data_IF_220676479755
#
_entry.id   IF_220676479755
#
_cell.length_a   1.000
_cell.length_b   1.000
_cell.length_c   1.000
_cell.angle_alpha   90.00
_cell.angle_beta   90.00
_cell.angle_gamma   90.00
#
_symmetry.space_group_name_H-M   'P 1'
#
loop_
_entity.id
_entity.type
_entity.pdbx_description
1 polymer ?
#
# COMPACT_ATOMS: atom_id res chain seq x y z
N UNK A 1 31.74 -10.72 33.12
CA UNK A 1 32.78 -9.63 32.80
C UNK A 1 31.69 -9.19 31.72
N UNK A 2 31.45 -9.67 30.71
CA UNK A 2 30.28 -9.60 29.13
C UNK A 2 29.27 -8.98 29.52
N UNK A 3 28.74 -9.16 30.68
CA UNK A 3 27.45 -8.67 31.15
C UNK A 3 27.68 -7.49 31.46
N UNK A 4 28.19 -7.38 31.91
CA UNK A 4 28.42 -5.89 32.72
C UNK A 4 28.98 -4.86 31.71
N UNK A 5 30.10 -5.56 30.82
CA UNK A 5 30.27 -4.38 29.57
C UNK A 5 29.29 -4.11 28.65
N UNK A 6 28.48 -5.01 28.15
CA UNK A 6 26.79 -4.70 27.89
C UNK A 6 26.22 -3.81 28.57
N UNK A 7 26.02 -3.81 29.60
CA UNK A 7 25.39 -3.21 30.71
C UNK A 7 25.87 -1.30 30.53
N UNK A 8 26.91 -1.61 30.76
CA UNK A 8 28.02 -0.07 30.80
C UNK A 8 27.80 1.00 29.82
N UNK A 9 28.01 -0.35 28.22
CA UNK A 9 27.52 0.28 26.97
C UNK A 9 26.13 0.26 26.45
N UNK A 10 25.23 -0.27 26.95
CA UNK A 10 23.63 0.16 27.09
C UNK A 10 23.11 1.34 27.45
N UNK A 11 23.97 1.52 28.80
CA UNK A 11 23.03 2.41 29.50
C UNK A 11 24.24 3.89 29.11
N UNK A 12 25.48 3.64 29.00
CA UNK A 12 26.24 4.68 29.73
C UNK A 12 27.44 5.15 28.47
N UNK A 13 26.81 4.65 27.25
CA UNK A 13 27.86 5.27 26.33
C UNK A 13 28.43 6.75 25.87
N UNK A 14 27.09 7.45 26.07
CA UNK A 14 27.58 8.68 25.64
C UNK A 14 27.88 9.62 26.68
N UNK A 15 28.27 8.74 28.21
CA UNK A 15 28.94 9.39 29.08
C UNK A 15 30.19 9.81 28.94
N UNK A 16 30.68 10.86 29.37
CA UNK A 16 32.19 11.77 29.01
C UNK A 16 33.16 11.42 29.86
N UNK A 17 32.85 10.75 31.06
CA UNK A 17 34.22 10.15 31.71
C UNK A 17 34.37 8.69 31.30
N UNK A 18 35.62 8.65 31.06
CA UNK A 18 35.79 7.17 30.35
C UNK A 18 36.03 5.91 31.62
N UNK A 19 35.26 5.22 31.07
CA UNK A 19 34.80 3.86 32.14
C UNK A 19 35.57 2.29 31.51
N UNK A 20 36.62 2.02 32.68
CA UNK A 20 37.38 1.24 32.24
C UNK A 20 36.76 -0.38 32.68
N UNK A 21 37.22 -1.48 32.14
CA UNK A 21 37.05 -2.51 32.70
C UNK A 21 38.52 -2.98 32.97
N UNK A 22 38.58 -3.40 34.27
CA UNK A 22 39.72 -4.14 34.25
C UNK A 22 39.27 -5.64 34.81
N UNK A 23 40.59 -6.31 34.38
CA UNK A 23 40.37 -7.76 34.29
C UNK A 23 42.18 -7.97 34.57
N UNK A 24 42.62 -8.22 35.25
CA UNK A 24 44.05 -8.87 35.63
C UNK A 24 44.98 -7.24 35.23
N UNK A 25 45.83 -7.82 34.46
CA UNK A 25 46.07 -6.42 33.60
C UNK A 25 45.86 -6.31 32.48
N UNK A 26 44.70 -6.68 31.93
CA UNK A 26 43.87 -5.78 31.06
C UNK A 26 43.19 -4.78 31.56
N UNK A 27 43.18 -3.68 30.64
CA UNK A 27 42.62 -2.56 30.61
C UNK A 27 41.26 -2.31 29.51
N UNK A 28 40.47 -1.98 29.53
CA UNK A 28 39.43 -2.52 28.11
C UNK A 28 38.52 -0.92 28.40
N UNK A 29 38.32 0.05 27.46
CA UNK A 29 37.64 0.99 27.95
C UNK A 29 36.11 0.56 26.82
N UNK A 30 35.04 0.87 27.47
CA UNK A 30 33.88 0.77 27.61
C UNK A 30 32.70 1.87 27.22
N UNK A 31 33.30 3.18 26.98
CA UNK A 31 32.45 4.09 26.44
C UNK A 31 33.49 4.64 25.17
N UNK A 32 34.01 4.02 24.43
CA UNK A 32 35.06 4.84 23.62
C UNK A 32 34.18 6.42 23.08
N UNK A 33 34.88 7.11 22.55
CA UNK A 33 34.15 8.88 22.31
C UNK A 33 33.63 9.03 20.89
N UNK A 34 32.71 9.72 20.44
CA UNK A 34 31.86 9.47 19.72
C UNK A 34 32.92 9.99 18.52
N UNK A 35 32.68 9.19 17.47
CA UNK A 35 33.84 8.90 15.90
C UNK A 35 33.96 10.53 15.94
N UNK A 36 35.13 11.01 15.64
CA UNK A 36 35.57 12.31 14.80
C UNK A 36 36.10 12.33 13.57
N UNK A 37 36.64 12.96 13.00
CA UNK A 37 37.87 12.74 11.60
C UNK A 37 37.94 12.07 10.70
N UNK A 38 38.76 11.82 9.79
CA UNK A 38 38.66 10.88 8.59
C UNK A 38 38.23 10.27 8.54
N UNK A 39 38.18 8.94 9.53
CA UNK A 39 37.85 7.47 9.84
C UNK A 39 36.40 7.59 9.98
N UNK A 40 35.74 8.70 10.31
CA UNK A 40 34.25 8.80 11.19
C UNK A 40 33.39 8.26 10.65
N UNK A 41 33.35 8.42 8.99
CA UNK A 41 31.56 7.48 8.34
C UNK A 41 31.62 6.39 8.69
N UNK A 42 33.20 5.31 8.68
CA UNK A 42 33.11 3.94 8.84
C UNK A 42 32.64 4.13 10.11
N UNK A 43 33.31 4.54 11.22
CA UNK A 43 33.33 4.35 12.56
C UNK A 43 31.76 4.42 13.31
N UNK A 44 31.35 5.37 12.66
CA UNK A 44 29.70 6.33 12.87
C UNK A 44 29.03 4.27 12.49
N UNK A 45 29.04 4.22 11.27
CA UNK A 45 28.18 2.77 10.65
C UNK A 45 28.57 1.76 11.70
N UNK A 46 29.87 1.46 11.91
CA UNK A 46 30.12 0.17 12.59
C UNK A 46 29.49 0.09 13.93
N UNK A 47 30.18 1.39 14.69
CA UNK A 47 29.00 2.00 15.77
C UNK A 47 27.43 1.62 15.74
N UNK A 48 26.35 1.40 14.72
CA UNK A 48 25.47 1.69 14.58
C UNK A 48 25.32 0.03 14.61
N UNK A 49 25.66 -0.79 13.41
CA UNK A 49 25.65 -1.93 13.51
C UNK A 49 25.99 -3.15 14.22
N UNK A 50 26.52 -2.70 15.80
CA UNK A 50 27.11 -2.83 17.17
C UNK A 50 25.83 -2.74 18.04
N UNK A 51 25.05 -1.64 17.87
CA UNK A 51 24.36 -1.23 18.46
C UNK A 51 22.76 -1.81 18.80
N UNK A 52 22.61 -1.78 17.01
CA UNK A 52 20.92 -2.00 16.78
C UNK A 52 21.27 -3.03 15.85
N UNK A 53 22.42 -4.32 16.02
CA UNK A 53 22.22 -5.90 15.22
C UNK A 53 21.38 -5.57 13.96
N UNK A 54 22.13 -4.15 12.85
CA UNK A 54 21.45 -4.36 11.98
C UNK A 54 22.03 -3.43 11.33
N UNK A 55 22.00 -3.81 9.91
CA UNK A 55 22.72 -3.35 8.53
C UNK A 55 21.79 -2.01 8.27
N UNK A 56 22.94 -0.83 7.92
CA UNK A 56 22.32 0.90 7.41
C UNK A 56 22.99 0.44 5.79
N UNK A 57 22.39 1.84 4.99
CA UNK A 57 22.12 2.26 4.01
C UNK A 57 23.68 3.74 4.39
N UNK A 58 23.44 4.20 5.48
CA UNK A 58 24.26 4.99 5.95
C UNK A 58 23.50 5.96 7.21
N UNK A 59 23.77 7.21 7.80
CA UNK A 59 23.14 7.91 8.55
C UNK A 59 23.09 9.52 8.38
N UNK A 60 22.29 9.88 9.02
CA UNK A 60 22.00 11.19 9.12
C UNK A 60 22.26 11.83 10.55
N UNK A 61 23.33 12.81 10.62
CA UNK A 61 23.63 13.78 11.32
C UNK A 61 22.26 14.14 11.84
N UNK A 62 22.31 14.31 13.51
CA UNK A 62 21.08 14.87 13.97
C UNK A 62 21.58 15.70 14.83
N UNK A 63 21.72 17.00 14.31
CA UNK A 63 22.02 18.34 15.22
C UNK A 63 21.03 19.35 15.54
N UNK A 64 20.49 19.54 16.29
CA UNK A 64 19.38 20.23 16.70
C UNK A 64 20.11 21.79 16.50
N UNK A 65 19.59 23.07 15.51
CA UNK A 65 20.04 24.04 15.76
C UNK A 65 19.64 25.08 17.02
N UNK A 66 18.80 24.39 18.21
CA UNK A 66 19.11 25.37 19.13
C UNK A 66 19.69 24.41 20.26
N UNK A 67 20.68 23.13 20.27
CA UNK A 67 20.99 22.43 21.09
C UNK A 67 20.27 21.92 21.98
N UNK A 68 19.09 21.26 21.86
CA UNK A 68 17.90 20.47 22.38
C UNK A 68 18.76 19.13 22.29
N UNK A 69 19.21 18.60 21.64
CA UNK A 69 19.67 17.19 21.00
C UNK A 69 20.86 17.35 20.27
N UNK A 70 21.73 16.23 20.24
CA UNK A 70 22.71 15.65 19.23
C UNK A 70 22.76 14.15 18.88
N UNK A 71 23.17 13.71 17.76
CA UNK A 71 23.47 12.29 17.66
C UNK A 71 23.18 12.15 16.02
N UNK A 72 23.01 10.73 15.86
CA UNK A 72 22.73 10.35 14.55
C UNK A 72 21.27 9.43 13.84
N UNK A 73 20.77 9.27 12.91
CA UNK A 73 19.70 8.63 13.02
C UNK A 73 20.24 7.76 11.55
N UNK A 74 20.37 6.19 11.65
CA UNK A 74 21.02 5.25 11.00
C UNK A 74 19.51 4.46 9.78
N UNK A 75 19.91 4.86 8.67
CA UNK A 75 18.55 4.29 7.70
C UNK A 75 18.86 3.29 7.74
N UNK A 76 18.12 2.21 8.03
CA UNK A 76 18.04 0.86 7.68
C UNK A 76 17.97 -0.31 6.28
N UNK A 77 19.10 -1.05 6.07
CA UNK A 77 18.64 -1.67 4.54
C UNK A 77 18.24 -2.49 3.85
N UNK A 78 17.08 -2.34 5.02
CA UNK A 78 15.38 -2.93 4.57
C UNK A 78 14.28 -2.67 4.87
N UNK A 79 13.60 -2.94 4.20
CA UNK A 79 12.33 -2.58 4.27
C UNK A 79 11.37 -2.97 5.73
N UNK A 80 10.85 -1.77 6.82
CA UNK A 80 10.11 -1.96 7.91
C UNK A 80 8.77 -1.12 7.52
N UNK A 81 8.04 -2.71 8.43
CA UNK A 81 6.55 -2.03 9.10
C UNK A 81 6.40 -0.91 10.00
N UNK A 82 5.74 0.57 9.80
CA UNK A 82 5.14 1.27 10.79
C UNK A 82 4.82 0.85 12.12
N UNK A 83 4.41 -1.00 11.64
CA UNK A 83 3.68 -1.93 13.50
C UNK A 83 5.14 -2.37 14.14
N UNK A 84 6.36 -2.06 13.50
CA UNK A 84 7.14 -3.10 13.92
C UNK A 84 7.90 -2.19 15.14
N UNK A 85 8.33 -3.51 15.85
CA UNK A 85 9.12 -2.85 17.50
C UNK A 85 10.28 -2.06 17.04
N UNK A 86 10.12 -0.59 17.35
CA UNK A 86 11.18 0.49 17.73
C UNK A 86 12.23 0.44 18.46
N UNK A 87 13.42 0.14 18.22
CA UNK A 87 14.53 0.24 19.46
C UNK A 87 15.75 1.43 18.99
N UNK A 88 15.18 2.55 19.57
CA UNK A 88 16.62 3.75 19.46
C UNK A 88 17.15 3.44 20.75
N UNK A 89 17.97 4.40 20.85
CA UNK A 89 18.93 4.51 21.87
C UNK A 89 18.92 6.15 22.21
N UNK A 90 17.99 6.21 23.14
CA UNK A 90 17.54 8.18 23.69
C UNK A 90 18.31 8.20 24.83
N UNK A 91 18.94 8.95 25.13
CA UNK A 91 19.85 9.55 25.88
C UNK A 91 19.02 10.97 26.53
N UNK A 92 19.00 10.66 28.04
CA UNK A 92 18.67 12.08 28.64
C UNK A 92 20.29 12.40 29.63
N UNK A 93 21.35 13.52 29.55
CA UNK A 93 22.00 13.55 30.24
C UNK A 93 23.13 12.92 30.23
N UNK A 94 23.50 11.80 28.76
CA UNK A 94 24.11 10.77 28.85
C UNK A 94 23.60 9.61 29.20
N UNK A 95 22.74 9.02 29.87
CA UNK A 95 21.96 8.44 29.89
C UNK A 95 21.23 8.00 29.78
N UNK A 96 20.74 6.27 29.42
CA UNK A 96 19.70 6.12 28.35
C UNK A 96 18.56 6.17 29.40
N UNK A 97 17.33 6.88 28.76
CA UNK A 97 16.40 7.18 28.82
C UNK A 97 15.03 5.77 28.57
N UNK A 98 15.39 5.83 27.07
CA UNK A 98 14.04 5.00 26.15
C UNK A 98 14.55 4.66 25.32
N UNK A 99 14.20 3.54 24.56
CA UNK A 99 14.18 3.24 23.39
C UNK A 99 13.18 2.96 22.38
N UNK A 100 12.09 3.77 22.99
CA UNK A 100 10.68 4.20 22.02
C UNK A 100 11.22 5.82 22.15
N UNK A 101 10.94 5.68 20.94
CA UNK A 101 11.19 7.15 19.88
C UNK A 101 9.61 7.59 19.75
N UNK A 102 8.92 7.32 19.88
CA UNK A 102 6.92 7.53 19.38
C UNK A 102 7.20 9.13 19.77
N UNK A 103 7.29 9.72 20.87
CA UNK A 103 7.45 10.80 20.99
C UNK A 103 7.86 11.85 20.62
N UNK A 104 8.96 10.88 20.50
CA UNK A 104 10.28 12.67 19.59
C UNK A 104 10.11 12.17 18.31
N UNK A 105 10.25 11.23 17.84
CA UNK A 105 11.04 11.14 16.18
C UNK A 105 9.15 11.23 15.79
N UNK A 106 9.54 11.67 14.15
CA UNK A 106 8.04 11.79 12.95
C UNK A 106 7.64 10.71 12.87
N UNK A 107 6.96 10.16 12.81
CA UNK A 107 5.64 8.90 12.57
C UNK A 107 6.05 8.21 11.27
N UNK A 108 6.58 9.30 10.51
CA UNK A 108 7.16 8.65 9.32
C UNK A 108 8.43 7.71 9.26
N UNK A 109 9.41 8.18 9.95
CA UNK A 109 10.83 8.28 10.57
C UNK A 109 11.08 6.88 10.83
N UNK A 110 10.27 5.80 10.58
CA UNK A 110 9.78 4.12 10.85
C UNK A 110 11.45 3.16 10.43
N UNK A 111 11.62 3.60 9.18
CA UNK A 111 12.87 3.71 8.50
C UNK A 111 14.50 3.63 9.69
N UNK A 112 14.09 4.56 10.61
CA UNK A 112 15.48 4.70 11.07
C UNK A 112 15.78 4.14 12.14
N UNK A 113 17.08 3.95 12.80
CA UNK A 113 17.33 3.91 14.06
C UNK A 113 18.07 4.90 14.64
N UNK A 114 17.84 5.30 15.65
CA UNK A 114 18.28 6.61 16.00
C UNK A 114 19.28 6.69 17.92
N UNK A 115 20.36 6.69 17.72
CA UNK A 115 21.02 7.43 18.36
C UNK A 115 21.59 8.55 19.11
N UNK A 116 20.23 9.35 20.32
CA UNK A 116 20.19 10.31 20.27
C UNK A 116 20.47 10.57 22.04
N UNK A 117 21.18 11.98 21.89
CA UNK A 117 21.47 12.52 23.48
C UNK A 117 20.75 13.60 23.63
N UNK A 118 20.43 14.35 24.44
CA UNK A 118 19.61 15.63 24.68
C UNK A 118 19.90 16.04 25.94
N UNK A 119 19.93 17.13 26.48
CA UNK A 119 20.23 17.70 27.74
C UNK A 119 19.00 18.82 28.17
N UNK A 120 18.36 18.83 27.15
CA UNK A 120 16.89 20.37 27.78
C UNK A 120 15.04 19.32 28.09
N UNK A 121 15.48 18.12 27.45
CA UNK A 121 13.94 17.31 27.48
C UNK A 121 13.81 17.10 29.36
N UNK A 122 12.28 17.25 29.75
CA UNK A 122 12.20 16.70 30.95
C UNK A 122 11.77 15.22 30.59
N UNK A 123 12.46 14.21 31.77
CA UNK A 123 11.43 13.19 32.01
C UNK A 123 10.19 12.84 32.43
N UNK A 124 9.21 11.85 32.30
CA UNK A 124 8.45 11.35 33.00
C UNK A 124 9.14 11.02 34.57
N UNK A 125 8.21 10.93 35.28
CA UNK A 125 8.02 10.58 36.85
C UNK A 125 8.90 9.53 36.77
N UNK A 126 8.34 8.05 36.20
CA UNK A 126 9.17 6.83 35.46
C UNK A 126 10.76 7.09 35.31
N UNK A 127 10.78 7.81 34.71
CA UNK A 127 12.03 8.15 33.69
C UNK A 127 12.19 6.94 32.42
N UNK A 128 11.15 6.52 32.20
CA UNK A 128 10.98 5.70 30.98
C UNK A 128 10.22 6.58 30.07
N UNK A 129 10.18 7.68 29.62
CA UNK A 129 9.93 8.54 28.39
C UNK A 129 9.67 10.04 28.86
N UNK A 130 9.78 11.04 28.14
CA UNK A 130 9.72 12.07 28.02
C UNK A 130 8.11 12.64 28.41
N UNK A 131 8.42 14.28 29.18
CA UNK A 131 6.91 14.80 29.78
C UNK A 131 6.42 15.52 28.36
N UNK A 132 5.30 15.50 28.23
CA UNK A 132 4.71 16.34 27.06
C UNK A 132 4.34 17.54 27.26
N UNK A 133 5.72 18.66 26.88
CA UNK A 133 5.52 20.24 26.87
C UNK A 133 6.24 20.75 25.70
N UNK A 134 6.21 21.91 25.46
CA UNK A 134 7.21 22.53 24.20
C UNK A 134 8.42 22.73 24.14
N UNK A 135 8.97 22.13 25.01
CA UNK A 135 10.56 21.49 24.58
C UNK A 135 10.42 20.26 23.96
N UNK A 136 9.70 19.54 24.37
CA UNK A 136 9.67 17.90 23.34
C UNK A 136 8.88 18.50 21.99
N UNK A 137 7.61 19.05 21.98
CA UNK A 137 7.01 19.89 20.25
C UNK A 137 8.17 20.00 19.48
N UNK A 138 8.88 21.25 20.11
CA UNK A 138 10.00 21.93 19.22
C UNK A 138 10.89 20.80 18.46
N UNK A 139 11.36 20.12 19.79
CA UNK A 139 12.62 19.10 19.25
C UNK A 139 12.17 17.73 18.46
N UNK A 140 10.95 17.43 18.22
CA UNK A 140 10.13 17.11 17.48
C UNK A 140 10.28 17.64 16.02
N UNK A 141 9.63 19.07 16.00
CA UNK A 141 9.89 19.34 14.79
C UNK A 141 11.28 19.69 14.38
N UNK A 142 12.34 19.84 15.17
CA UNK A 142 13.99 20.29 14.47
C UNK A 142 14.46 18.71 14.38
N UNK A 143 14.34 17.76 15.06
CA UNK A 143 14.31 16.32 14.59
C UNK A 143 13.88 15.93 13.20
N UNK A 144 12.31 16.29 12.76
CA UNK A 144 11.85 16.66 11.35
C UNK A 144 12.40 17.27 10.67
N UNK A 145 12.92 18.49 10.80
CA UNK A 145 13.36 19.33 9.86
C UNK A 145 15.21 18.97 9.70
N UNK A 146 15.98 18.34 10.29
CA UNK A 146 17.18 17.62 10.43
C UNK A 146 17.17 16.51 9.14
N UNK A 147 15.84 16.04 9.81
CA UNK A 147 15.84 14.72 8.86
C UNK A 147 15.56 14.74 7.47
N UNK A 148 14.27 15.85 6.74
CA UNK A 148 13.88 16.32 5.45
C UNK A 148 15.21 16.82 4.99
N UNK A 149 15.86 17.76 5.84
CA UNK A 149 17.05 18.69 4.85
C UNK A 149 17.69 17.65 4.24
N UNK A 150 18.30 16.70 5.48
CA UNK A 150 19.35 15.77 4.54
C UNK A 150 18.87 14.92 3.62
N UNK A 151 17.72 14.76 3.45
CA UNK A 151 17.03 13.84 2.28
C UNK A 151 16.85 15.00 0.98
N UNK A 152 16.28 16.63 1.26
CA UNK A 152 16.32 17.35 0.39
C UNK A 152 17.68 17.45 -0.27
N UNK A 153 19.09 17.41 0.38
CA UNK A 153 20.79 18.10 0.47
C UNK A 153 20.22 16.16 -0.92
N UNK A 154 20.35 15.29 -0.31
CA UNK A 154 20.69 14.28 -1.11
C UNK A 154 20.23 14.40 -2.34
N UNK A 155 18.31 14.43 -2.35
CA UNK A 155 17.61 15.68 -3.91
C UNK A 155 18.62 16.16 -4.29
N UNK A 156 19.04 17.03 -3.97
CA UNK A 156 19.47 18.54 -4.81
C UNK A 156 21.04 17.98 -5.45
N UNK A 157 21.68 17.29 -4.96
CA UNK A 157 22.58 16.90 -5.26
C UNK A 157 22.81 15.12 -6.56
N UNK A 158 21.56 14.74 -6.51
CA UNK A 158 20.75 13.36 -7.28
C UNK A 158 21.58 12.43 -6.60
N UNK A 159 21.69 12.11 -5.38
CA UNK A 159 22.78 11.09 -4.71
C UNK A 159 22.11 9.66 -4.79
N UNK A 160 22.58 9.00 -5.53
CA UNK A 160 22.54 7.45 -5.73
C UNK A 160 21.45 6.94 -4.10
N UNK A 161 22.04 7.23 -3.55
CA UNK A 161 21.75 7.02 -1.51
C UNK A 161 19.74 7.22 -1.71
N UNK A 162 19.53 8.49 -2.26
CA UNK A 162 18.25 9.15 -2.30
C UNK A 162 17.00 8.22 -2.89
N UNK A 163 17.33 7.09 -4.64
CA UNK A 163 16.50 6.05 -4.74
C UNK A 163 17.07 4.75 -4.24
N UNK A 164 17.87 4.62 -3.76
CA UNK A 164 17.51 3.29 -2.54
C UNK A 164 16.73 3.85 -1.84
N UNK A 165 16.91 4.50 -0.98
CA UNK A 165 15.97 4.80 0.09
C UNK A 165 14.67 5.08 -0.12
N UNK A 166 14.27 5.23 -1.56
CA UNK A 166 12.77 5.62 -2.34
C UNK A 166 12.31 3.78 -2.09
N UNK A 167 13.07 3.37 -2.40
CA UNK A 167 12.68 1.60 -3.06
C UNK A 167 12.42 1.08 -1.66
N UNK A 168 13.31 1.17 -0.94
CA UNK A 168 13.98 0.28 0.64
C UNK A 168 12.55 0.61 1.43
N UNK A 169 12.46 1.96 1.10
CA UNK A 169 11.60 2.76 2.24
C UNK A 169 10.09 3.29 1.83
N UNK A 170 9.19 2.67 0.81
CA UNK A 170 8.46 3.17 -0.05
C UNK A 170 7.34 4.13 0.56
N UNK A 171 6.73 3.27 1.45
CA UNK A 171 5.54 3.88 2.37
C UNK A 171 6.32 5.16 3.58
N UNK A 172 7.40 4.90 4.13
CA UNK A 172 8.05 6.31 4.74
C UNK A 172 8.06 7.36 3.72
N UNK A 173 8.71 7.12 2.56
CA UNK A 173 8.70 7.87 1.53
C UNK A 173 7.51 8.57 1.08
N UNK A 174 6.62 7.86 0.77
CA UNK A 174 4.88 8.54 0.77
C UNK A 174 4.52 9.16 1.56
N UNK A 175 5.04 8.52 2.84
CA UNK A 175 4.05 9.74 3.69
C UNK A 175 4.63 11.08 4.19
N UNK A 176 6.17 10.74 4.16
CA UNK A 176 6.52 12.50 4.19
C UNK A 176 6.15 13.30 2.71
N UNK A 177 6.15 12.74 1.57
CA UNK A 177 5.62 13.34 0.33
C UNK A 177 4.55 14.23 0.13
N UNK A 178 3.54 13.09 0.78
CA UNK A 178 2.35 14.19 0.83
C UNK A 178 2.28 15.34 2.25
N UNK A 179 3.56 15.49 2.87
CA UNK A 179 3.08 16.51 4.18
C UNK A 179 4.52 17.26 3.47
N UNK A 180 4.99 17.55 2.51
CA UNK A 180 6.37 18.08 2.29
C UNK A 180 6.36 18.24 0.40
N UNK A 181 6.52 19.41 0.19
CA UNK A 181 6.16 19.78 -1.65
C UNK A 181 8.03 19.39 -2.26
N UNK A 182 9.02 19.86 -1.67
CA UNK A 182 10.46 19.92 -2.14
C UNK A 182 10.66 18.22 -1.81
N UNK A 183 10.31 17.65 -0.84
CA UNK A 183 10.09 16.01 -0.51
C UNK A 183 9.70 15.20 -1.58
N UNK A 184 8.74 15.92 -2.44
CA UNK A 184 7.53 15.20 -3.14
C UNK A 184 7.78 15.22 -4.31
N UNK A 185 8.85 16.81 -4.70
CA UNK A 185 9.45 16.97 -5.87
C UNK A 185 10.82 15.99 -5.99
N UNK A 186 11.31 15.71 -5.05
CA UNK A 186 12.61 15.09 -5.00
C UNK A 186 11.94 13.44 -5.33
N UNK A 187 10.87 12.66 -4.26
CA UNK A 187 10.63 11.50 -4.31
C UNK A 187 10.12 11.13 -5.52
N UNK A 188 9.06 11.46 -6.04
CA UNK A 188 7.92 11.32 -7.11
C UNK A 188 8.22 10.49 -8.17
N UNK A 189 9.69 11.23 -8.65
CA UNK A 189 10.10 10.47 -9.89
C UNK A 189 10.72 8.81 -9.99
N UNK A 190 10.88 8.41 -8.69
CA UNK A 190 11.23 7.47 -8.48
C UNK A 190 10.27 6.58 -7.83
N UNK A 191 9.22 6.79 -7.37
CA UNK A 191 8.21 5.99 -6.57
C UNK A 191 7.68 5.12 -8.08
N UNK A 192 6.73 4.31 -7.57
CA UNK A 192 6.71 2.93 -8.63
C UNK A 192 5.06 2.78 -8.13
N UNK A 193 4.34 2.97 -9.57
CA UNK A 193 2.87 2.63 -9.20
C UNK A 193 2.42 1.57 -10.21
N UNK A 194 1.94 0.48 -9.93
CA UNK A 194 0.73 -0.07 -10.72
C UNK A 194 -0.19 0.19 -11.60
N UNK A 195 -0.07 0.24 -13.00
CA UNK A 195 -1.10 0.76 -14.05
C UNK A 195 -1.28 0.07 -14.77
N UNK A 196 -2.49 0.31 -15.66
CA UNK A 196 -3.29 -0.30 -16.51
C UNK A 196 -1.93 -1.17 -17.48
N UNK A 197 -0.65 -0.31 -18.03
CA UNK A 197 0.36 -1.07 -18.77
C UNK A 197 1.89 -1.34 -17.95
N UNK A 198 1.09 -2.49 -16.85
CA UNK A 198 2.27 -2.97 -15.71
C UNK A 198 2.64 -1.64 -14.73
N UNK A 199 3.82 -1.96 -14.43
CA UNK A 199 4.35 -1.02 -13.24
C UNK A 199 5.34 0.34 -13.96
N UNK A 200 4.50 1.49 -13.60
CA UNK A 200 5.32 2.83 -14.20
C UNK A 200 6.14 3.36 -13.00
N UNK A 201 6.77 4.18 -13.43
CA UNK A 201 7.75 5.11 -12.50
C UNK A 201 6.88 6.39 -12.51
N UNK A 202 7.12 7.49 -11.36
CA UNK A 202 5.85 8.38 -11.18
C UNK A 202 6.89 9.47 -12.50
N UNK A 203 8.02 8.93 -12.70
CA UNK A 203 8.75 9.60 -13.98
C UNK A 203 7.77 9.24 -15.60
N UNK A 204 7.86 8.04 -15.56
CA UNK A 204 6.76 7.64 -16.67
C UNK A 204 5.35 8.71 -16.82
N UNK A 205 4.85 8.54 -15.56
CA UNK A 205 3.43 9.38 -15.43
C UNK A 205 3.69 11.17 -15.74
N UNK A 206 4.57 11.65 -15.52
CA UNK A 206 4.89 12.80 -15.84
C UNK A 206 5.12 12.65 -17.05
N UNK A 207 5.47 12.15 -17.73
CA UNK A 207 6.03 11.95 -19.42
C UNK A 207 4.58 11.71 -20.05
N UNK A 208 3.32 11.55 -19.70
CA UNK A 208 2.53 11.05 -20.06
C UNK A 208 1.39 11.80 -20.56
N UNK A 209 1.11 11.74 -22.04
CA UNK A 209 0.57 12.55 -22.71
C UNK A 209 -1.02 12.61 -22.82
N UNK A 210 -1.63 11.61 -21.80
CA UNK A 210 -3.08 11.88 -21.81
C UNK A 210 -3.44 11.77 -20.32
N UNK A 211 -4.52 11.66 -19.98
CA UNK A 211 -4.88 11.73 -18.46
C UNK A 211 -4.52 11.06 -17.79
N UNK A 212 -4.11 11.05 -16.42
CA UNK A 212 -4.06 10.02 -15.26
C UNK A 212 -5.42 9.63 -14.85
N UNK A 213 -5.60 8.25 -14.99
CA UNK A 213 -6.81 8.19 -13.97
C UNK A 213 -6.42 7.43 -12.74
N UNK A 214 -7.25 6.91 -11.81
CA UNK A 214 -7.32 6.25 -10.80
C UNK A 214 -8.34 5.42 -9.55
N UNK A 215 -8.29 4.29 -9.88
CA UNK A 215 -9.39 3.64 -9.17
C UNK A 215 -8.61 3.54 -7.57
N UNK A 216 -9.53 4.13 -5.92
CA UNK A 216 -9.13 4.05 -4.67
C UNK A 216 -9.23 3.10 -4.36
N UNK A 217 -9.16 1.78 -4.77
CA UNK A 217 -9.72 0.27 -4.24
C UNK A 217 -8.88 -0.73 -5.23
N UNK A 218 -8.22 -1.57 -4.79
CA UNK A 218 -7.59 -2.78 -5.33
C UNK A 218 -8.53 -3.53 -6.56
N UNK A 219 -9.86 -3.83 -5.88
CA UNK A 219 -10.84 -4.41 -6.82
C UNK A 219 -11.27 -3.91 -7.54
N UNK A 220 -11.78 -2.98 -7.56
CA UNK A 220 -12.01 -1.39 -8.47
C UNK A 220 -10.86 -1.70 -9.77
N UNK A 221 -10.08 -1.49 -9.47
CA UNK A 221 -8.57 -1.25 -10.31
C UNK A 221 -8.51 -2.69 -11.29
N UNK A 222 -8.55 -3.59 -10.06
CA UNK A 222 -8.42 -5.48 -11.22
C UNK A 222 -9.59 -5.67 -12.76
N UNK A 223 -10.63 -4.71 -11.90
CA UNK A 223 -11.95 -4.94 -12.65
C UNK A 223 -11.39 -4.18 -14.02
N UNK A 224 -11.18 -3.01 -14.09
CA UNK A 224 -10.96 -2.16 -15.13
C UNK A 224 -9.64 -2.02 -15.60
N UNK A 225 -8.57 -2.85 -15.35
CA UNK A 225 -7.26 -2.66 -15.74
C UNK A 225 -7.10 -3.29 -16.95
N UNK A 226 -7.26 -4.20 -17.23
CA UNK A 226 -7.42 -4.62 -18.74
C UNK A 226 -8.27 -4.16 -20.16
N UNK A 227 -9.40 -3.07 -19.98
CA UNK A 227 -10.22 -2.48 -20.74
C UNK A 227 -9.56 -1.04 -20.84
N UNK A 228 -9.35 -0.82 -19.80
CA UNK A 228 -8.22 0.66 -19.60
C UNK A 228 -7.04 0.42 -20.84
N UNK A 229 -6.34 -0.23 -20.55
CA UNK A 229 -4.88 -0.88 -21.07
C UNK A 229 -5.56 -0.84 -22.55
N UNK A 230 -6.60 -1.95 -23.05
CA UNK A 230 -6.78 -2.01 -24.38
C UNK A 230 -7.59 -0.80 -24.74
N UNK A 231 -8.17 0.14 -24.22
CA UNK A 231 -8.55 1.36 -24.91
C UNK A 231 -7.82 2.28 -24.66
N UNK A 232 -6.14 2.29 -24.68
CA UNK A 232 -4.86 3.24 -24.54
C UNK A 232 -5.17 4.57 -23.00
N UNK A 233 -5.81 3.49 -21.79
CA UNK A 233 -6.51 4.22 -20.97
C UNK A 233 -5.04 4.32 -19.83
N UNK A 234 -4.24 5.31 -19.27
CA UNK A 234 -3.82 5.06 -18.37
C UNK A 234 -4.26 5.22 -16.83
N UNK A 235 -4.73 4.02 -16.24
CA UNK A 235 -5.29 4.00 -15.40
C UNK A 235 -3.87 3.21 -14.15
N UNK A 236 -4.29 4.08 -12.59
CA UNK A 236 -3.29 3.18 -11.51
C UNK A 236 -4.13 2.99 -10.95
N UNK A 237 -3.81 2.05 -9.72
CA UNK A 237 -4.00 1.29 -8.70
C UNK A 237 -3.94 2.45 -7.74
N UNK A 238 -4.49 3.14 -6.91
CA UNK A 238 -4.67 4.00 -6.11
C UNK A 238 -5.01 3.75 -4.89
N UNK A 239 -5.49 1.94 -4.60
CA UNK A 239 -5.92 1.62 -3.28
C UNK A 239 -5.09 1.43 -2.65
N UNK A 240 -3.45 1.59 -2.72
CA UNK A 240 -2.26 1.38 -1.39
C UNK A 240 -2.25 2.41 -1.25
N UNK A 241 -2.08 2.49 0.47
CA UNK A 241 -1.73 3.69 1.37
C UNK A 241 -1.32 4.70 0.31
N UNK A 242 -1.51 6.00 0.66
CA UNK A 242 -1.25 7.15 0.12
C UNK A 242 -0.52 7.83 -1.78
N UNK A 243 -1.29 6.52 -2.15
CA UNK A 243 -0.77 6.67 -3.76
C UNK A 243 -2.27 8.01 -4.56
N UNK A 244 -3.25 7.90 -3.84
CA UNK A 244 -4.20 8.49 -4.75
C UNK A 244 -3.93 9.98 -4.38
N UNK A 245 -3.60 10.22 -2.69
CA UNK A 245 -2.55 11.44 -2.62
C UNK A 245 -1.69 11.82 -2.88
N UNK A 246 -1.44 10.95 -3.38
CA UNK A 246 0.36 11.90 -4.35
C UNK A 246 -0.15 12.02 -5.88
N UNK A 247 -1.00 11.17 -6.57
CA UNK A 247 -1.66 11.12 -7.53
C UNK A 247 -2.32 13.01 -7.75
N UNK A 248 -2.80 13.09 -6.96
CA UNK A 248 -4.07 14.33 -6.61
C UNK A 248 -3.08 15.52 -6.46
N UNK A 249 -1.57 15.04 -6.20
CA UNK A 249 -0.10 16.45 -6.51
C UNK A 249 -0.10 16.61 -7.20
N UNK A 250 0.07 15.76 -8.11
CA UNK A 250 1.13 15.23 -9.65
C UNK A 250 0.74 16.88 -10.69
N UNK A 251 -0.30 18.00 -10.69
CA UNK A 251 -0.40 18.96 -10.31
C UNK A 251 0.56 19.96 -10.43
N UNK A 252 1.06 20.04 -9.79
CA UNK A 252 2.20 21.02 -8.90
C UNK A 252 3.59 20.22 -10.16
N UNK A 253 3.72 19.21 -10.53
CA UNK A 253 4.57 18.97 -11.86
C UNK A 253 4.36 19.34 -12.71
N UNK A 254 3.29 18.35 -13.47
CA UNK A 254 2.49 19.32 -15.11
C UNK A 254 1.01 19.26 -14.74
N UNK A 255 0.61 20.66 -14.50
CA UNK A 255 -0.88 21.08 -14.33
C UNK A 255 -1.59 20.68 -15.19
N UNK A 256 -0.90 20.56 -16.39
CA UNK A 256 -1.60 20.44 -17.75
C UNK A 256 -1.92 19.20 -18.46
N UNK A 257 -1.43 18.21 -17.38
CA UNK A 257 -2.31 16.83 -17.17
C UNK A 257 -3.01 16.35 -16.15
N UNK A 258 -4.68 16.16 -16.48
CA UNK A 258 -5.48 15.92 -15.92
C UNK A 258 -5.21 14.67 -15.07
N UNK A 259 -5.27 14.99 -13.86
CA UNK A 259 -5.23 13.74 -12.97
C UNK A 259 -7.48 13.26 -12.10
N UNK A 260 -7.89 12.40 -12.90
CA UNK A 260 -9.32 12.33 -12.02
C UNK A 260 -9.29 10.59 -11.82
N UNK A 261 -10.09 10.24 -10.33
CA UNK A 261 -10.66 9.49 -10.51
C UNK A 261 -11.62 8.83 -11.65
N UNK A 262 -11.53 7.39 -11.67
CA UNK A 262 -12.72 6.78 -12.80
C UNK A 262 -13.49 7.07 -12.03
N UNK A 263 -14.86 6.79 -12.45
CA UNK A 263 -16.34 7.15 -12.11
C UNK A 263 -16.44 5.73 -12.78
N UNK A 264 -17.76 5.34 -12.55
CA UNK A 264 -18.80 3.93 -12.98
C UNK A 264 -19.08 4.63 -14.23
N UNK A 265 -19.87 5.62 -14.44
CA UNK A 265 -20.42 6.16 -15.54
C UNK A 265 -18.98 6.59 -17.07
N UNK A 266 -18.11 6.61 -16.71
CA UNK A 266 -16.70 6.51 -17.15
C UNK A 266 -16.71 5.22 -17.73
N UNK A 267 -16.63 4.30 -16.80
CA UNK A 267 -16.31 2.82 -17.23
C UNK A 267 -17.45 2.25 -18.20
N UNK A 268 -18.92 2.60 -18.39
CA UNK A 268 -19.90 2.51 -19.36
C UNK A 268 -19.42 3.06 -20.73
N UNK A 269 -19.04 4.51 -20.70
CA UNK A 269 -18.55 4.81 -21.61
C UNK A 269 -17.69 4.27 -22.38
N UNK A 270 -16.69 3.25 -21.94
CA UNK A 270 -15.53 2.41 -22.43
C UNK A 270 -16.38 1.26 -22.87
N UNK A 271 -17.70 0.73 -22.63
CA UNK A 271 -18.57 -0.51 -22.95
C UNK A 271 -19.45 0.11 -24.37
N UNK A 272 -18.93 -0.01 -25.35
CA UNK A 272 -19.85 0.22 -26.71
C UNK A 272 -20.80 -0.79 -27.01
N UNK A 273 -21.83 -0.15 -27.39
CA UNK A 273 -23.16 -0.80 -27.39
C UNK A 273 -22.88 -1.89 -28.48
N UNK A 274 -23.49 -3.16 -28.62
CA UNK A 274 -23.43 -4.33 -29.54
C UNK A 274 -23.99 -4.23 -30.92
N UNK A 275 -23.32 -4.34 -31.93
CA UNK A 275 -24.03 -4.90 -33.33
C UNK A 275 -24.29 -5.68 -33.23
N UNK A 276 -25.96 -6.33 -33.40
CA UNK A 276 -26.60 -7.60 -33.33
C UNK A 276 -26.49 -7.78 -34.72
N UNK A 277 -26.21 -9.37 -34.92
CA UNK A 277 -26.31 -9.94 -36.19
C UNK A 277 -27.77 -10.60 -36.19
N UNK A 278 -27.90 -10.55 -35.00
CA UNK A 278 -29.42 -11.87 -34.73
C UNK A 278 -29.77 -11.31 -33.37
N UNK A 279 -30.58 -9.99 -33.59
CA UNK A 279 -31.34 -9.84 -32.11
C UNK A 279 -32.06 -10.96 -31.20
N UNK A 280 -32.46 -11.60 -31.92
CA UNK A 280 -33.24 -12.97 -31.08
C UNK A 280 -32.62 -13.99 -30.23
N UNK A 281 -31.38 -14.39 -30.85
CA UNK A 281 -30.51 -15.08 -29.86
C UNK A 281 -30.20 -14.23 -28.90
N UNK A 282 -29.27 -12.92 -29.68
CA UNK A 282 -29.27 -11.84 -28.29
C UNK A 282 -29.78 -11.45 -27.06
N UNK A 283 -31.39 -11.67 -27.27
CA UNK A 283 -32.04 -11.41 -25.98
C UNK A 283 -32.76 -12.49 -25.65
N UNK A 284 -32.76 -14.05 -26.42
CA UNK A 284 -32.92 -15.47 -25.55
C UNK A 284 -31.48 -15.34 -24.38
N UNK A 285 -30.41 -14.92 -25.13
CA UNK A 285 -28.66 -15.34 -24.31
C UNK A 285 -28.87 -14.16 -22.99
N UNK A 286 -29.64 -13.00 -23.12
CA UNK A 286 -29.82 -12.17 -21.89
C UNK A 286 -30.81 -12.52 -21.15
N UNK A 287 -31.91 -13.70 -21.22
CA UNK A 287 -33.01 -13.63 -20.44
C UNK A 287 -32.70 -15.23 -20.07
N UNK A 288 -31.73 -16.16 -20.67
CA UNK A 288 -31.38 -17.24 -19.90
C UNK A 288 -29.98 -16.62 -19.02
N UNK A 289 -29.19 -15.69 -19.43
CA UNK A 289 -28.21 -15.46 -18.46
C UNK A 289 -29.10 -14.50 -16.98
N UNK A 290 -30.08 -13.82 -17.07
CA UNK A 290 -30.89 -13.26 -15.85
C UNK A 290 -31.14 -14.01 -15.33
N UNK A 291 -32.00 -15.20 -15.82
CA UNK A 291 -32.44 -16.70 -15.11
C UNK A 291 -31.64 -16.97 -13.84
N UNK A 292 -30.25 -17.28 -14.34
CA UNK A 292 -29.03 -17.69 -13.61
C UNK A 292 -28.79 -16.67 -12.40
N UNK A 293 -28.43 -15.59 -13.07
CA UNK A 293 -28.16 -14.49 -12.39
C UNK A 293 -29.07 -13.97 -11.14
N UNK A 294 -30.25 -14.37 -11.45
CA UNK A 294 -31.31 -13.75 -10.24
C UNK A 294 -30.93 -14.36 -8.95
N UNK A 295 -30.27 -15.76 -9.05
CA UNK A 295 -30.04 -15.82 -7.74
C UNK A 295 -28.56 -15.47 -6.43
N UNK A 296 -28.15 -14.28 -7.16
CA UNK A 296 -26.73 -13.69 -6.77
C UNK A 296 -27.35 -12.53 -7.15
N UNK A 297 -27.93 -11.80 -7.03
CA UNK A 297 -28.63 -10.26 -7.07
C UNK A 297 -27.65 -10.07 -8.27
N UNK A 298 -27.48 -10.56 -9.25
CA UNK A 298 -26.59 -9.47 -10.65
C UNK A 298 -27.51 -10.01 -11.91
N UNK A 299 -27.51 -8.76 -12.56
CA UNK A 299 -28.40 -8.94 -13.75
C UNK A 299 -27.00 -8.56 -15.26
N UNK A 300 -27.49 -9.02 -16.02
CA UNK A 300 -26.82 -9.38 -17.64
C UNK A 300 -27.26 -8.01 -18.63
N UNK A 301 -25.83 -7.62 -19.12
CA UNK A 301 -25.77 -6.93 -20.17
C UNK A 301 -25.27 -7.60 -21.35
N UNK A 302 -25.33 -7.33 -22.56
CA UNK A 302 -24.40 -7.58 -23.65
C UNK A 302 -24.03 -6.16 -23.92
N UNK A 303 -22.22 -5.96 -24.19
CA UNK A 303 -21.41 -5.32 -24.49
C UNK A 303 -20.58 -5.38 -25.30
N UNK A 304 -19.92 -4.12 -26.09
CA UNK A 304 -18.24 -4.70 -26.44
C UNK A 304 -17.13 -4.05 -26.39
N UNK A 305 -16.34 -4.86 -25.91
CA UNK A 305 -15.21 -4.12 -25.40
C UNK A 305 -13.81 -4.84 -25.36
N UNK A 306 -12.78 -4.11 -25.72
CA UNK A 306 -11.51 -4.42 -25.38
C UNK A 306 -11.38 -5.20 -24.57
N UNK A 307 -10.04 -5.87 -24.24
CA UNK A 307 -9.50 -7.13 -24.87
C UNK A 307 -10.71 -8.16 -25.58
N UNK A 308 -10.32 -8.38 -26.59
CA UNK A 308 -11.60 -9.36 -27.78
C UNK A 308 -11.37 -10.58 -26.62
N UNK A 309 -10.74 -11.27 -26.30
CA UNK A 309 -9.98 -12.62 -25.44
C UNK A 309 -10.72 -12.25 -23.85
N UNK A 310 -11.36 -11.50 -23.07
CA UNK A 310 -12.34 -11.23 -21.87
C UNK A 310 -13.59 -10.92 -22.37
N UNK A 311 -14.49 -12.36 -22.11
CA UNK A 311 -15.17 -12.86 -22.75
C UNK A 311 -16.59 -11.76 -21.46
N UNK A 312 -16.35 -12.06 -20.56
CA UNK A 312 -17.23 -11.46 -19.45
C UNK A 312 -16.61 -10.01 -18.27
N UNK A 313 -16.97 -9.29 -18.07
CA UNK A 313 -16.95 -8.05 -16.81
C UNK A 313 -17.77 -7.97 -16.15
N UNK A 314 -17.33 -7.96 -14.56
CA UNK A 314 -18.51 -8.54 -13.68
C UNK A 314 -18.27 -6.98 -13.08
N UNK A 315 -19.51 -5.93 -12.60
CA UNK A 315 -19.24 -4.43 -11.95
C UNK A 315 -20.40 -4.79 -10.70
N UNK A 316 -19.95 -4.15 -9.83
CA UNK A 316 -20.52 -3.84 -8.71
C UNK A 316 -20.88 -2.57 -8.06
N UNK A 317 -21.75 -1.73 -7.72
CA UNK A 317 -21.72 -0.77 -6.86
C UNK A 317 -20.92 -0.54 -5.46
N UNK A 318 -20.08 0.04 -5.03
CA UNK A 318 -19.33 0.04 -4.01
C UNK A 318 -20.10 -0.25 -2.74
N UNK A 319 -21.46 0.47 -2.69
CA UNK A 319 -22.31 0.11 -1.40
C UNK A 319 -23.01 -1.50 -1.59
N UNK A 320 -23.00 -1.88 -2.63
CA UNK A 320 -23.14 -3.44 -2.34
C UNK A 320 -22.11 -4.56 -2.30
N UNK A 321 -20.93 -4.31 -2.70
CA UNK A 321 -19.76 -4.34 -2.35
C UNK A 321 -19.71 -4.17 -1.04
N UNK A 322 -20.04 -3.08 0.01
CA UNK A 322 -19.32 -2.83 1.48
C UNK A 322 -20.24 -4.39 2.01
N UNK A 323 -21.86 -4.39 1.71
CA UNK A 323 -23.10 -5.43 1.91
C UNK A 323 -22.17 -6.79 1.39
N UNK A 324 -21.97 -6.98 0.20
CA UNK A 324 -21.25 -8.32 0.33
C UNK A 324 -20.16 -8.72 1.02
N UNK A 325 -19.11 -7.98 1.23
CA UNK A 325 -17.79 -8.38 2.07
C UNK A 325 -18.77 -8.72 3.89
N UNK A 326 -19.97 -7.80 4.27
CA UNK A 326 -20.44 -8.39 5.60
C UNK A 326 -20.87 -9.42 5.49
N UNK A 327 -21.97 -9.79 4.29
CA UNK A 327 -22.39 -11.13 4.44
C UNK A 327 -21.75 -12.64 4.14
N UNK A 328 -20.07 -12.22 3.42
CA UNK A 328 -19.42 -13.33 3.27
C UNK A 328 -18.63 -13.56 5.02
N UNK A 329 -18.23 -11.73 5.27
CA UNK A 329 -17.57 -11.92 6.75
C UNK A 329 -18.58 -13.12 8.18
N UNK A 330 -20.06 -13.13 7.76
CA UNK A 330 -20.77 -13.82 8.55
C UNK A 330 -21.34 -15.02 8.19
N UNK A 331 -20.85 -15.80 6.91
CA UNK A 331 -20.80 -16.50 6.33
C UNK A 331 -19.23 -17.81 7.28
N UNK A 332 -18.23 -17.07 7.98
CA UNK A 332 -17.17 -17.05 8.27
C UNK A 332 -17.49 -16.93 10.33
N UNK A 333 -18.41 -16.26 10.72
CA UNK A 333 -18.30 -15.98 11.83
C UNK A 333 -20.09 -16.28 12.30
N UNK A 334 -19.80 -16.95 13.54
CA UNK A 334 -21.52 -17.78 14.19
C UNK A 334 -22.26 -16.50 14.85
N UNK A 335 -23.28 -16.56 14.61
CA UNK A 335 -24.61 -16.07 15.09
C UNK A 335 -24.19 -14.75 16.51
N UNK A 336 -23.21 -13.60 16.35
CA UNK A 336 -23.43 -12.15 17.33
C UNK A 336 -23.69 -11.35 16.91
N UNK A 337 -23.63 -10.77 15.22
CA UNK A 337 -24.52 -9.95 14.57
C UNK A 337 -25.35 -9.53 13.61
N UNK A 338 -26.47 -10.78 13.82
CA UNK A 338 -27.28 -11.05 12.59
C UNK A 338 -28.37 -10.16 13.31
N UNK A 339 -29.12 -9.82 14.15
CA UNK A 339 -29.79 -9.05 14.30
C UNK A 339 -29.90 -7.66 14.54
N UNK A 340 -28.49 -7.01 14.80
CA UNK A 340 -28.17 -5.72 14.99
C UNK A 340 -28.30 -4.96 13.05
N UNK A 341 -28.12 -5.51 12.29
CA UNK A 341 -27.85 -5.34 10.61
C UNK A 341 -29.24 -5.72 10.08
N UNK A 342 -29.70 -6.76 10.53
CA UNK A 342 -31.17 -6.61 9.52
C UNK A 342 -31.85 -5.35 9.55
N UNK A 343 -31.88 -4.54 10.31
CA UNK A 343 -32.18 -3.15 9.99
C UNK A 343 -31.39 -2.29 9.39
N UNK A 344 -30.18 -2.60 8.99
CA UNK A 344 -29.14 -1.84 7.83
C UNK A 344 -29.53 -2.54 6.82
N UNK A 345 -29.79 -3.84 6.60
CA UNK A 345 -30.44 -4.59 5.07
C UNK A 345 -31.38 -3.91 4.64
N UNK A 346 -32.65 -4.04 5.64
CA UNK A 346 -33.82 -3.45 5.03
C UNK A 346 -33.79 -1.87 4.56
N UNK A 347 -32.84 -1.20 4.87
CA UNK A 347 -33.21 0.23 4.34
C UNK A 347 -32.72 0.19 3.11
N UNK A 348 -31.97 -0.70 2.40
CA UNK A 348 -31.68 -0.62 0.66
C UNK A 348 -31.85 -1.58 0.16
N UNK A 349 -33.29 -1.75 -0.68
CA UNK A 349 -33.39 -1.86 -1.73
C UNK A 349 -33.74 -1.32 -3.24
N UNK A 350 -33.49 -1.20 -4.08
CA UNK A 350 -34.29 -0.65 -5.35
C UNK A 350 -33.83 -0.93 -6.28
N UNK A 351 -32.80 -1.10 -6.73
CA UNK A 351 -31.93 -1.23 -8.38
C UNK A 351 -30.89 -2.32 -8.08
N UNK A 352 -30.52 -3.22 -8.89
CA UNK A 352 -29.73 -4.65 -8.96
C UNK A 352 -28.46 -4.11 -8.74
N UNK A 353 -27.57 -4.91 -7.94
CA UNK A 353 -26.64 -3.85 -7.06
C UNK A 353 -25.08 -4.39 -8.08
N UNK A 354 -25.36 -5.69 -8.71
CA UNK A 354 -24.35 -5.90 -9.79
C UNK A 354 -24.99 -6.38 -11.27
N UNK A 355 -23.81 -6.03 -12.07
CA UNK A 355 -24.01 -6.45 -13.41
C UNK A 355 -22.79 -6.98 -14.23
N UNK A 356 -23.28 -7.97 -14.80
CA UNK A 356 -22.55 -8.77 -15.54
C UNK A 356 -22.67 -8.19 -17.44
N UNK A 357 -21.80 -7.90 -17.78
CA UNK A 357 -21.56 -7.76 -19.22
C UNK A 357 -20.93 -8.53 -19.80
N UNK A 358 -21.43 -9.06 -21.07
CA UNK A 358 -21.04 -10.36 -21.54
C UNK A 358 -20.61 -9.75 -23.38
N UNK A 359 -19.40 -9.91 -23.52
CA UNK A 359 -18.41 -9.43 -24.69
C UNK A 359 -18.56 -9.97 -25.80
N UNK A 360 -19.39 -8.98 -26.60
CA UNK A 360 -19.97 -9.56 -28.04
C UNK A 360 -19.32 -9.56 -28.86
N UNK A 361 -17.96 -9.20 -28.79
CA UNK A 361 -16.52 -9.33 -29.75
C UNK A 361 -15.69 -10.79 -29.10
N UNK A 362 -16.25 -11.23 -28.21
CA UNK A 362 -15.71 -12.61 -27.79
C UNK A 362 -16.30 -13.59 -28.29
N UNK A 363 -14.76 -14.50 -29.30
CA UNK A 363 -16.06 -16.03 -29.81
C UNK A 363 -16.52 -16.61 -28.75
N UNK A 364 -16.35 -16.83 -27.48
CA UNK A 364 -17.22 -17.92 -26.75
C UNK A 364 -18.67 -17.29 -26.63
N UNK A 365 -18.72 -16.16 -26.06
CA UNK A 365 -19.98 -15.45 -26.20
C UNK A 365 -20.64 -15.82 -27.30
N UNK A 366 -20.34 -15.13 -28.33
CA UNK A 366 -20.91 -15.00 -29.88
C UNK A 366 -21.59 -16.89 -29.75
N UNK A 367 -20.43 -17.78 -29.70
CA UNK A 367 -21.18 -18.91 -29.78
C UNK A 367 -22.33 -19.40 -28.72
N UNK A 368 -22.37 -19.00 -27.72
CA UNK A 368 -23.46 -18.89 -26.59
C UNK A 368 -24.41 -18.52 -26.97
N UNK A 369 -24.68 -17.97 -27.80
CA UNK A 369 -25.90 -17.00 -28.44
C UNK A 369 -26.33 -18.22 -29.70
N UNK A 370 -25.60 -19.21 -30.02
CA UNK A 370 -26.28 -20.39 -30.71
C UNK A 370 -26.44 -21.48 -30.30
N UNK A 371 -26.11 -21.93 -28.89
CA UNK A 371 -26.32 -22.96 -28.11
C UNK A 371 -27.84 -23.11 -28.09
N UNK A 372 -28.37 -24.00 -28.29
CA UNK A 372 -30.15 -24.36 -28.34
C UNK A 372 -30.58 -25.42 -27.14
N UNK A 373 -29.13 -26.01 -26.46
CA UNK A 373 -29.40 -27.23 -25.08
C UNK A 373 -29.18 -26.00 -23.62
N UNK A 374 -30.24 -25.67 -23.22
CA UNK A 374 -30.09 -24.87 -21.80
C UNK A 374 -29.42 -25.10 -20.81
N UNK A 375 -29.47 -26.54 -20.75
CA UNK A 375 -28.18 -27.27 -19.47
C UNK A 375 -27.02 -26.53 -19.94
N UNK A 376 -26.12 -27.01 -21.20
CA UNK A 376 -24.93 -26.88 -21.27
C UNK A 376 -24.87 -25.26 -21.06
N UNK A 377 -26.43 -24.59 -21.67
CA UNK A 377 -25.85 -22.86 -21.51
C UNK A 377 -25.69 -22.06 -20.09
N UNK A 378 -26.42 -22.82 -19.56
CA UNK A 378 -27.01 -22.74 -17.99
C UNK A 378 -25.51 -23.16 -17.28
N UNK A 379 -24.46 -24.20 -17.25
CA UNK A 379 -23.67 -23.98 -17.14
C UNK A 379 -22.54 -23.26 -17.68
N UNK A 380 -22.47 -23.31 -18.70
CA UNK A 380 -21.25 -22.10 -19.35
C UNK A 380 -21.35 -20.65 -18.56
N UNK A 381 -22.83 -20.44 -18.58
CA UNK A 381 -22.88 -19.08 -17.51
C UNK A 381 -22.95 -18.90 -16.18
N UNK A 382 -22.63 -19.83 -15.52
CA UNK A 382 -22.64 -20.36 -14.28
C UNK A 382 -20.96 -20.35 -14.06
N UNK A 383 -20.14 -21.00 -14.77
CA UNK A 383 -18.98 -20.78 -15.26
C UNK A 383 -18.19 -19.47 -15.26
N UNK A 384 -18.47 -18.19 -16.38
CA UNK A 384 -18.40 -16.88 -17.00
C UNK A 384 -18.66 -16.34 -15.48
N UNK A 385 -19.91 -16.13 -14.88
CA UNK A 385 -19.86 -15.74 -13.87
C UNK A 385 -18.93 -15.59 -12.84
N UNK A 386 -18.96 -17.44 -11.99
CA UNK A 386 -17.50 -17.06 -11.10
C UNK A 386 -16.13 -16.69 -11.71
N UNK A 387 -15.68 -17.01 -12.80
CA UNK A 387 -14.71 -16.56 -14.01
C UNK A 387 -14.57 -15.03 -13.38
N UNK A 388 -15.61 -13.88 -13.97
CA UNK A 388 -15.77 -12.65 -14.12
C UNK A 388 -14.69 -11.71 -12.38
N UNK A 389 -16.05 -12.99 -12.09
CA UNK A 389 -15.69 -12.79 -10.10
C UNK A 389 -13.96 -12.90 -9.57
N UNK A 390 -13.63 -13.94 -10.03
CA UNK A 390 -12.20 -14.26 -9.65
C UNK A 390 -11.17 -13.31 -10.71
N UNK A 391 -11.41 -13.03 -11.80
CA UNK A 391 -10.36 -12.08 -12.61
C UNK A 391 -11.04 -10.70 -12.10
N UNK A 392 -11.89 -10.51 -11.57
CA UNK A 392 -11.98 -8.86 -10.62
C UNK A 392 -11.63 -9.21 -9.28
N UNK A 393 -10.90 -10.28 -8.58
CA UNK A 393 -10.61 -10.27 -7.23
C UNK A 393 -11.43 -10.29 -6.29
N UNK A 394 -13.16 -10.81 -6.84
CA UNK A 394 -13.75 -10.77 -5.75
C UNK A 394 -13.83 -11.94 -5.35
N UNK A 395 -14.14 -12.11 -3.38
CA UNK A 395 -14.91 -12.71 -2.35
C UNK A 395 -15.38 -13.95 -2.90
N UNK A 396 -15.43 -14.81 -3.10
CA UNK A 396 -16.18 -16.12 -4.00
C UNK A 396 -16.89 -16.89 -2.40
N UNK A 397 -18.37 -16.64 -2.61
CA UNK A 397 -19.31 -17.79 -1.62
C UNK A 397 -18.60 -19.10 -1.34
N UNK A 398 -19.42 -19.30 -0.05
CA UNK A 398 -19.12 -21.45 -0.52
C UNK A 398 -20.03 -22.12 -1.39
N UNK A 399 -21.25 -21.32 -2.40
CA UNK A 399 -21.65 -21.49 -3.14
C UNK A 399 -21.14 -21.75 -4.20
N UNK A 400 -20.83 -20.59 -4.56
CA UNK A 400 -20.34 -20.32 -5.95
C UNK A 400 -18.83 -21.09 -6.39
N UNK A 401 -18.13 -21.73 -5.29
CA UNK A 401 -16.96 -22.10 -5.06
C UNK A 401 -17.57 -23.41 -5.47
N UNK A 402 -18.57 -24.23 -4.69
CA UNK A 402 -19.09 -25.59 -5.16
C UNK A 402 -19.64 -25.60 -6.46
N UNK A 403 -20.23 -24.59 -7.05
CA UNK A 403 -20.93 -23.99 -8.60
C UNK A 403 -20.07 -24.36 -9.21
N UNK A 404 -18.38 -23.83 -9.60
CA UNK A 404 -17.47 -23.79 -10.09
C UNK A 404 -16.82 -25.18 -10.43
N UNK A 405 -16.75 -26.31 -9.50
CA UNK A 405 -16.22 -27.71 -8.95
C UNK A 405 -17.23 -28.20 -9.83
N UNK A 406 -18.76 -28.07 -9.67
CA UNK A 406 -19.49 -29.22 -10.55
C UNK A 406 -19.74 -29.07 -11.51
N UNK A 407 -19.48 -27.74 -12.20
CA UNK A 407 -20.21 -27.34 -13.54
C UNK A 407 -18.73 -27.71 -14.41
N UNK A 408 -17.62 -27.67 -13.93
CA UNK A 408 -16.55 -28.10 -14.40
C UNK A 408 -16.25 -29.14 -14.37
N UNK A 409 -17.00 -30.09 -13.69
CA UNK A 409 -16.99 -31.59 -14.02
C UNK A 409 -17.83 -32.01 -14.77
N UNK A 410 -19.37 -31.48 -14.75
CA UNK A 410 -19.99 -31.55 -16.11
C UNK A 410 -19.88 -31.55 -17.30
N UNK A 411 -19.02 -30.55 -17.25
CA UNK A 411 -18.31 -29.34 -18.62
C UNK A 411 -17.14 -30.99 -19.31
N UNK A 412 -16.33 -31.61 -18.16
CA UNK A 412 -14.86 -32.60 -18.53
C UNK A 412 -15.77 -33.92 -18.92
N UNK A 413 -17.67 -34.38 -18.41
CA UNK A 413 -17.95 -34.93 -18.45
C UNK A 413 -18.66 -35.38 -19.95
N UNK A 414 -19.21 -34.30 -20.17
CA UNK A 414 -19.48 -34.01 -21.65
C UNK A 414 -18.71 -34.10 -22.98
N UNK A 415 -17.33 -33.91 -22.42
CA UNK A 415 -16.40 -33.94 -23.46
C UNK A 415 -15.63 -35.17 -23.62
N UNK A 416 -15.67 -36.07 -22.57
CA UNK A 416 -15.42 -37.43 -22.59
C UNK A 416 -16.20 -38.57 -22.49
N UNK A 417 -17.35 -38.55 -22.52
CA UNK A 417 -18.47 -39.50 -22.90
C UNK A 417 -18.99 -38.43 -24.41
#
# INVERSE_FOLDING_TARGET
>A
PEKLTALVQYYGLPLPEPIYLIQGEKRTLLNPPFPSGETQYAQIMALGESLFSANFLGYIPLDSPTGLFSGVAYILSNETAPTAKHSHRIYLKNMLLTEDGGRLLPKWAFFLRCFINTNGLQPTASREDFYENGALFRAREELSHCITEYLRSLAGKQDPMLQRIVRIHRLAVQSVAIEDDALYRAFFPYLTFETSFGTLTGSDLLHADTPVYYTPFIDEYRQVAAISAARNTLLVNAGYTYVAQLLERMPLFRPDIAVMQMKPERLDALLEKPEYGDTAAALRLIAECNQVLSEYDCSASLKRFAPAELPVLYTVNEEALLLRDIRHSMEQTADLFRGMLDAFAEEYHEEAAAKLYLNTDNPLVRRLMDVSDGEKLRCCLEILYVQALLTGGYPMRNHEMQLLNTDLLRLLDWSIG
#
